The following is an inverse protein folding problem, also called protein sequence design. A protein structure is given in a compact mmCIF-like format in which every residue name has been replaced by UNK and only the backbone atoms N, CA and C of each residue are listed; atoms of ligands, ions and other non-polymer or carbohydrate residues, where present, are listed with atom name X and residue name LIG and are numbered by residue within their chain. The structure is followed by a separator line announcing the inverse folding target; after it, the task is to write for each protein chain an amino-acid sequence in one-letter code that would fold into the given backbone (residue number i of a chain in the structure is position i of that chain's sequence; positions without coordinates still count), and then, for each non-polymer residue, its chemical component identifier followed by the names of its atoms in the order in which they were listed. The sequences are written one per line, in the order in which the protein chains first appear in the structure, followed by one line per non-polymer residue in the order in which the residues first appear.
data_IF_351824264644
#
_entry.id   IF_351824264644
#
_cell.length_a   1.000
_cell.length_b   1.000
_cell.length_c   1.000
_cell.angle_alpha   90.00
_cell.angle_beta   90.00
_cell.angle_gamma   90.00
#
_symmetry.space_group_name_H-M   'P 1'
#
loop_
_entity.id
_entity.type
_entity.pdbx_description
1 polymer ?
#
# COMPACT_ATOMS: atom_id res chain seq x y z
N UNK A 1 15.60 -2.49 -49.41
CA UNK A 1 15.68 -1.27 -48.27
C UNK A 1 16.26 -2.01 -47.31
N UNK A 2 15.99 -3.24 -46.47
CA UNK A 2 16.73 -3.53 -45.75
C UNK A 2 18.10 -3.44 -45.65
N UNK A 3 18.68 -3.84 -46.52
CA UNK A 3 20.22 -4.41 -47.33
C UNK A 3 20.88 -3.47 -47.54
N UNK A 4 20.23 -1.33 -47.03
CA UNK A 4 20.77 -0.37 -47.20
C UNK A 4 20.60 -0.04 -46.13
N UNK A 5 20.17 -0.37 -44.98
CA UNK A 5 19.70 0.20 -43.31
C UNK A 5 21.59 -0.59 -43.03
N UNK A 6 21.59 -1.84 -43.51
CA UNK A 6 22.74 -2.61 -43.08
C UNK A 6 24.61 -2.03 -42.82
N UNK A 7 24.03 -0.96 -44.23
CA UNK A 7 25.43 -0.65 -44.45
C UNK A 7 25.66 0.97 -43.92
N UNK A 8 24.59 1.20 -43.22
CA UNK A 8 24.03 3.02 -43.25
C UNK A 8 24.78 3.40 -41.62
N UNK A 9 26.44 4.08 -42.11
CA UNK A 9 27.04 3.76 -40.39
C UNK A 9 26.93 5.08 -40.13
N UNK A 10 26.45 5.89 -39.17
CA UNK A 10 26.24 7.15 -38.56
C UNK A 10 26.12 6.93 -37.07
N UNK A 11 26.84 8.06 -36.61
CA UNK A 11 26.79 8.47 -35.17
C UNK A 11 25.76 9.56 -34.36
N UNK A 12 25.39 9.36 -33.58
CA UNK A 12 24.12 10.05 -32.98
C UNK A 12 24.70 10.50 -31.82
N UNK A 13 24.59 12.23 -31.10
CA UNK A 13 25.26 12.77 -29.81
C UNK A 13 23.65 13.43 -30.03
N UNK A 14 23.34 13.22 -28.23
CA UNK A 14 22.08 13.89 -28.18
C UNK A 14 22.24 14.12 -26.25
N UNK A 15 21.34 15.10 -26.04
CA UNK A 15 21.44 15.40 -24.55
C UNK A 15 20.74 14.42 -24.01
N UNK A 16 21.26 14.33 -22.54
CA UNK A 16 20.90 13.09 -21.59
C UNK A 16 19.03 13.55 -21.94
N UNK A 17 18.55 12.18 -20.73
CA UNK A 17 17.15 12.01 -21.26
C UNK A 17 16.80 13.63 -19.42
N UNK A 18 15.53 14.35 -20.32
CA UNK A 18 15.30 15.21 -19.59
C UNK A 18 13.25 14.79 -19.64
N UNK A 19 12.73 15.44 -18.82
CA UNK A 19 11.44 15.79 -18.68
C UNK A 19 10.54 16.49 -20.16
N UNK A 20 11.53 17.27 -20.82
CA UNK A 20 10.94 18.37 -21.41
C UNK A 20 10.30 17.65 -22.59
N UNK A 21 8.94 17.69 -22.68
CA UNK A 21 8.57 17.09 -24.49
C UNK A 21 8.74 18.27 -25.69
N UNK A 22 8.78 19.55 -25.27
CA UNK A 22 8.53 20.40 -26.19
C UNK A 22 9.95 20.50 -27.09
N UNK A 23 11.55 20.02 -26.15
CA UNK A 23 12.68 20.19 -26.44
C UNK A 23 13.45 18.97 -26.89
N UNK A 24 14.08 18.87 -27.72
CA UNK A 24 15.12 17.82 -28.14
C UNK A 24 16.47 17.98 -28.91
N UNK A 25 17.39 18.07 -28.60
CA UNK A 25 18.89 18.20 -28.99
C UNK A 25 19.58 17.29 -29.37
N UNK A 26 20.22 17.50 -30.08
CA UNK A 26 21.17 16.16 -30.66
C UNK A 26 21.43 16.77 -32.16
N UNK A 27 22.75 16.00 -32.60
CA UNK A 27 23.18 15.86 -34.13
C UNK A 27 23.68 14.72 -34.17
N UNK A 28 23.42 14.34 -35.13
CA UNK A 28 23.51 13.02 -36.72
C UNK A 28 25.49 13.89 -37.22
N UNK A 29 25.80 12.68 -36.86
CA UNK A 29 27.33 12.82 -38.08
C UNK A 29 26.93 11.55 -38.72
N UNK A 30 27.13 12.32 -40.48
CA UNK A 30 27.04 11.09 -41.16
C UNK A 30 28.18 11.56 -42.63
N UNK A 31 28.89 10.60 -42.80
CA UNK A 31 30.22 11.09 -43.62
C UNK A 31 30.94 12.51 -43.89
N UNK A 32 31.21 12.70 -42.02
CA UNK A 32 32.11 14.01 -42.25
C UNK A 32 31.01 15.38 -42.01
N UNK A 33 29.75 15.05 -42.03
CA UNK A 33 28.72 16.36 -41.81
C UNK A 33 27.73 15.99 -40.67
N UNK A 34 27.45 17.44 -39.54
CA UNK A 34 27.15 16.94 -39.09
C UNK A 34 25.34 17.75 -39.30
N UNK A 35 24.48 17.10 -38.92
CA UNK A 35 22.99 17.71 -39.06
C UNK A 35 21.83 17.49 -37.41
N UNK A 36 21.72 18.78 -37.64
CA UNK A 36 21.35 18.94 -36.43
C UNK A 36 19.39 18.31 -36.52
N UNK A 37 19.51 17.77 -34.94
CA UNK A 37 18.33 16.84 -34.85
C UNK A 37 17.56 17.68 -33.80
N UNK A 38 16.39 18.36 -34.17
CA UNK A 38 15.13 18.91 -33.45
C UNK A 38 14.19 17.43 -32.49
N UNK A 39 13.22 18.65 -32.07
CA UNK A 39 12.06 17.93 -31.77
C UNK A 39 10.94 17.06 -32.76
N UNK A 40 11.22 17.59 -33.86
CA UNK A 40 10.29 17.54 -35.08
C UNK A 40 11.14 16.38 -35.98
N UNK A 41 11.94 15.78 -35.52
CA UNK A 41 13.00 14.78 -35.79
C UNK A 41 12.64 13.44 -34.97
N UNK A 42 12.10 13.64 -33.79
CA UNK A 42 12.01 12.28 -32.94
C UNK A 42 10.81 11.69 -32.54
N UNK A 43 9.89 10.60 -32.53
CA UNK A 43 9.01 10.04 -32.38
C UNK A 43 9.23 9.44 -31.04
N UNK A 44 8.12 10.31 -29.95
CA UNK A 44 8.01 10.33 -28.37
C UNK A 44 7.39 9.17 -28.45
N UNK A 45 7.69 8.17 -27.45
CA UNK A 45 6.95 7.14 -26.66
C UNK A 45 5.59 7.48 -26.40
N UNK A 46 4.55 6.50 -26.96
CA UNK A 46 2.70 6.88 -26.74
C UNK A 46 2.65 8.01 -27.35
N UNK A 47 3.41 7.87 -28.86
CA UNK A 47 2.86 8.70 -29.97
C UNK A 47 2.36 7.26 -31.07
N UNK A 48 1.15 7.74 -31.93
CA UNK A 48 0.48 6.42 -32.67
C UNK A 48 1.14 7.40 -34.22
N UNK A 49 1.80 6.67 -35.17
CA UNK A 49 1.85 7.43 -36.01
C UNK A 49 0.27 6.90 -36.97
N UNK A 50 0.36 8.08 -38.22
CA UNK A 50 -0.56 7.89 -38.67
C UNK A 50 -0.43 8.47 -39.92
N UNK A 51 -1.52 8.00 -41.12
CA UNK A 51 -0.97 8.28 -42.42
C UNK A 51 -0.04 8.04 -42.95
N UNK A 52 1.09 7.28 -42.42
CA UNK A 52 2.00 6.66 -43.04
C UNK A 52 1.96 5.31 -42.79
N UNK A 53 2.64 3.83 -44.07
CA UNK A 53 2.40 2.55 -43.74
C UNK A 53 3.35 2.09 -42.97
N UNK A 54 4.64 2.51 -42.75
CA UNK A 54 5.79 2.87 -42.28
C UNK A 54 6.98 4.00 -41.91
N UNK A 55 7.90 4.07 -40.68
CA UNK A 55 8.91 4.71 -40.37
C UNK A 55 9.90 3.73 -40.02
N UNK A 56 11.20 4.33 -40.98
CA UNK A 56 12.46 3.84 -39.64
C UNK A 56 13.18 4.33 -39.42
N UNK A 57 13.53 4.36 -37.69
CA UNK A 57 14.42 5.27 -37.14
C UNK A 57 15.44 4.58 -36.19
N UNK A 58 16.07 4.73 -35.17
CA UNK A 58 17.03 4.46 -33.85
C UNK A 58 16.33 4.81 -32.84
N UNK A 59 16.23 3.80 -31.62
CA UNK A 59 16.09 4.25 -30.30
C UNK A 59 17.02 4.94 -29.97
N UNK A 60 16.65 6.48 -29.64
CA UNK A 60 17.73 7.12 -28.97
C UNK A 60 17.42 7.09 -27.31
N UNK A 61 16.08 6.78 -26.88
CA UNK A 61 15.64 6.89 -25.68
C UNK A 61 14.95 5.23 -25.07
N UNK A 62 15.63 4.14 -24.07
CA UNK A 62 14.74 3.15 -23.90
C UNK A 62 13.99 2.98 -22.44
N UNK A 63 13.04 2.55 -22.35
CA UNK A 63 12.17 2.36 -20.77
C UNK A 63 12.42 3.76 -20.14
N UNK A 64 12.37 3.83 -18.95
CA UNK A 64 12.86 4.82 -17.55
C UNK A 64 13.53 5.91 -18.54
N UNK A 65 13.94 6.03 -19.70
CA UNK A 65 14.76 7.00 -20.12
C UNK A 65 14.05 8.02 -21.09
N UNK A 66 12.73 7.55 -21.42
CA UNK A 66 11.84 7.76 -22.12
C UNK A 66 11.33 9.20 -21.91
N UNK A 67 11.58 10.47 -22.56
CA UNK A 67 10.56 11.41 -22.04
C UNK A 67 9.28 11.37 -21.32
N UNK A 68 8.55 10.64 -21.93
CA UNK A 68 7.18 10.32 -21.37
C UNK A 68 7.16 9.77 -19.81
N UNK A 69 8.19 8.88 -19.74
CA UNK A 69 8.13 7.94 -18.19
C UNK A 69 9.52 9.24 -17.46
N UNK A 70 9.90 10.32 -17.73
CA UNK A 70 10.37 11.03 -16.93
C UNK A 70 9.30 12.25 -16.51
N UNK A 71 8.35 11.71 -17.35
CA UNK A 71 6.71 12.94 -16.58
C UNK A 71 5.88 12.33 -16.28
N UNK A 72 6.03 11.00 -15.96
CA UNK A 72 5.13 10.20 -15.34
C UNK A 72 5.95 9.73 -14.27
N UNK A 73 4.74 10.62 -13.02
CA UNK A 73 5.17 10.71 -11.74
C UNK A 73 5.04 8.60 -11.05
N UNK A 74 6.10 8.87 -10.38
CA UNK A 74 6.16 7.43 -9.21
C UNK A 74 5.05 7.44 -9.18
N UNK A 75 4.42 5.75 -9.24
CA UNK A 75 3.19 5.50 -8.62
C UNK A 75 3.64 5.72 -7.20
N UNK A 76 2.59 5.98 -6.00
CA UNK A 76 2.43 6.12 -4.87
C UNK A 76 1.46 5.71 -4.28
N UNK A 77 1.51 4.52 -3.83
CA UNK A 77 0.44 4.28 -3.06
C UNK A 77 -0.43 5.37 -1.89
N UNK A 78 -1.31 5.63 -2.65
CA UNK A 78 -2.34 6.26 -1.37
C UNK A 78 -3.12 6.07 -0.37
N UNK A 79 -2.56 6.33 0.92
CA UNK A 79 -3.21 5.82 2.08
C UNK A 79 -4.70 6.71 1.91
N UNK A 80 -6.03 6.08 2.33
CA UNK A 80 -7.25 6.36 2.72
C UNK A 80 -7.39 7.06 3.95
N UNK A 81 -8.34 8.16 4.31
CA UNK A 81 -8.93 8.76 5.20
C UNK A 81 -9.09 7.53 6.11
N UNK A 82 -9.96 6.96 5.82
CA UNK A 82 -10.48 5.68 6.31
C UNK A 82 -9.45 4.72 7.21
N UNK A 83 -8.02 4.49 6.29
CA UNK A 83 -6.64 3.83 6.91
C UNK A 83 -6.65 4.28 8.49
N UNK A 84 -6.44 6.16 8.37
CA UNK A 84 -6.02 6.78 9.20
C UNK A 84 -7.01 6.16 10.60
N UNK A 85 -8.49 6.04 10.59
CA UNK A 85 -9.31 6.40 11.33
C UNK A 85 -9.46 4.90 11.78
N UNK A 86 -9.66 4.03 10.83
CA UNK A 86 -9.34 2.69 11.56
C UNK A 86 -8.19 2.32 12.30
N UNK A 87 -6.59 2.91 11.94
CA UNK A 87 -5.86 3.12 13.13
C UNK A 87 -6.08 3.40 14.11
N UNK A 88 -6.73 4.44 14.14
CA UNK A 88 -7.36 4.97 15.25
C UNK A 88 -8.25 4.25 15.93
N UNK A 89 -8.90 3.61 16.03
CA UNK A 89 -9.84 2.88 16.81
C UNK A 89 -9.13 1.93 17.16
N UNK A 90 -8.26 1.02 16.33
CA UNK A 90 -7.84 -0.44 16.84
C UNK A 90 -6.81 -0.05 18.22
N UNK A 91 -5.90 1.08 18.24
CA UNK A 91 -5.17 1.70 18.95
C UNK A 91 -6.43 1.80 20.66
N UNK A 92 -7.14 2.68 20.15
CA UNK A 92 -8.34 2.63 21.50
C UNK A 92 -8.33 2.13 21.64
N UNK A 93 -8.79 0.29 21.02
CA UNK A 93 -9.42 -0.69 21.82
C UNK A 93 -8.34 -1.34 22.58
N UNK A 94 -7.03 -1.37 22.00
CA UNK A 94 -5.81 -1.95 22.70
C UNK A 94 -5.69 -0.90 24.34
N UNK A 95 -5.72 0.36 23.79
CA UNK A 95 -5.67 0.87 25.13
C UNK A 95 -6.68 0.75 26.23
N UNK A 96 -8.13 0.40 25.85
CA UNK A 96 -9.33 0.35 26.79
C UNK A 96 -8.89 -1.29 27.15
N UNK A 97 -8.31 -2.55 26.23
CA UNK A 97 -8.46 -3.46 26.95
C UNK A 97 -7.03 -3.46 28.14
N UNK A 98 -5.70 -2.71 27.75
CA UNK A 98 -4.80 -2.37 29.09
C UNK A 98 -5.55 -2.01 30.25
N UNK A 99 -6.34 -1.61 30.19
CA UNK A 99 -7.27 -0.39 31.34
C UNK A 99 -7.82 -1.52 31.94
N UNK A 100 -8.80 -2.36 31.00
CA UNK A 100 -9.95 -3.25 31.77
C UNK A 100 -8.72 -4.28 32.22
N UNK A 101 -7.57 -5.09 32.08
CA UNK A 101 -6.74 -6.15 32.36
C UNK A 101 -6.47 -5.66 33.84
N UNK A 102 -5.90 -4.16 33.80
CA UNK A 102 -4.97 -3.35 34.79
C UNK A 102 -5.95 -3.37 35.85
N UNK A 103 -7.44 -2.91 35.82
CA UNK A 103 -8.68 -3.14 37.10
C UNK A 103 -9.13 -4.38 37.40
N UNK A 104 -9.16 -5.12 36.59
CA UNK A 104 -9.12 -7.04 36.57
C UNK A 104 -8.29 -7.39 37.88
N UNK A 105 -6.68 -7.19 37.30
CA UNK A 105 -5.31 -7.47 38.14
C UNK A 105 -5.72 -7.13 39.54
N UNK A 106 -6.29 -5.45 39.73
CA UNK A 106 -6.07 -5.15 40.79
C UNK A 106 -7.18 -5.77 41.83
N UNK A 107 -8.25 -5.50 41.07
CA UNK A 107 -9.32 -6.87 42.14
C UNK A 107 -8.79 -7.66 42.35
N UNK A 108 -8.13 -8.57 41.66
CA UNK A 108 -7.82 -9.87 41.66
C UNK A 108 -6.52 -9.99 42.88
N UNK A 109 -6.31 -9.05 42.60
CA UNK A 109 -4.72 -8.47 43.80
C UNK A 109 -5.73 -8.20 45.53
N UNK A 110 -6.30 -7.48 45.40
CA UNK A 110 -7.05 -7.40 46.55
C UNK A 110 -8.31 -8.64 46.88
N UNK A 111 -8.53 -9.43 46.00
CA UNK A 111 -9.12 -10.39 46.63
C UNK A 111 -8.48 -11.63 46.80
N UNK A 112 -7.15 -12.04 46.53
CA UNK A 112 -6.09 -12.22 47.06
C UNK A 112 -5.24 -12.78 48.18
N UNK A 113 -5.49 -11.42 48.60
CA UNK A 113 -4.72 -10.38 49.52
C UNK A 113 -5.75 -10.85 50.97
N UNK A 114 -6.90 -10.45 51.30
CA UNK A 114 -8.13 -10.27 51.74
C UNK A 114 -8.97 -11.93 51.89
N UNK A 115 -9.28 -12.76 51.03
CA UNK A 115 -10.08 -13.78 50.96
C UNK A 115 -9.20 -14.80 50.48
N UNK A 116 -8.86 -14.62 49.71
CA UNK A 116 -7.40 -16.00 48.90
C UNK A 116 -6.53 -16.56 49.71
N UNK A 117 -6.12 -15.74 50.63
CA UNK A 117 -5.45 -16.40 51.98
C UNK A 117 -5.88 -17.24 53.03
N UNK A 118 -7.25 -16.69 53.60
CA UNK A 118 -7.87 -17.26 54.10
C UNK A 118 -8.61 -18.51 53.43
N UNK A 119 -8.85 -18.88 51.97
CA UNK A 119 -9.48 -19.69 51.09
C UNK A 119 -8.25 -20.75 51.17
N UNK A 120 -6.95 -20.52 51.05
CA UNK A 120 -5.86 -21.49 50.62
C UNK A 120 -6.31 -23.10 51.90
N UNK A 121 -6.84 -22.78 52.80
CA UNK A 121 -7.58 -24.37 53.59
C UNK A 121 -8.18 -25.18 52.56
N UNK A 122 -8.90 -24.79 51.43
CA UNK A 122 -9.92 -25.20 50.72
C UNK A 122 -9.13 -25.58 48.54
N UNK A 123 -8.39 -24.21 48.47
CA UNK A 123 -7.52 -23.94 47.28
C UNK A 123 -6.34 -23.35 47.59
N UNK A 124 -5.15 -24.44 47.92
CA UNK A 124 -3.84 -23.88 48.16
C UNK A 124 -3.22 -23.36 46.70
N UNK A 125 -2.23 -22.44 47.23
CA UNK A 125 -2.10 -21.54 46.50
C UNK A 125 -0.63 -22.75 45.62
N UNK A 126 -0.22 -22.40 44.75
CA UNK A 126 0.17 -23.53 43.67
C UNK A 126 2.12 -23.38 44.19
N UNK A 127 2.98 -24.51 44.34
CA UNK A 127 4.00 -24.35 45.39
C UNK A 127 5.39 -23.53 44.20
N UNK A 128 4.77 -22.92 43.21
CA UNK A 128 6.06 -22.04 42.63
C UNK A 128 5.74 -20.49 43.25
N UNK A 129 4.93 -20.31 44.10
CA UNK A 129 4.27 -18.74 44.37
C UNK A 129 4.75 -18.81 45.74
N UNK A 130 4.83 -17.73 46.42
CA UNK A 130 5.56 -17.17 47.56
C UNK A 130 4.51 -17.63 48.61
N UNK A 131 4.54 -18.40 49.61
CA UNK A 131 3.87 -18.01 51.14
C UNK A 131 3.46 -16.79 51.38
N UNK A 132 4.46 -15.99 51.30
CA UNK A 132 3.87 -14.99 52.28
C UNK A 132 2.70 -14.21 51.23
N UNK A 133 1.58 -13.36 52.75
CA UNK A 133 0.52 -12.77 51.78
C UNK A 133 0.87 -11.61 50.60
N UNK A 134 2.00 -10.80 50.66
CA UNK A 134 1.74 -10.02 50.24
C UNK A 134 2.89 -10.51 48.42
N UNK A 135 3.62 -10.78 49.20
CA UNK A 135 4.96 -11.43 47.68
C UNK A 135 3.58 -12.36 47.08
N UNK A 136 3.05 -12.97 47.50
CA UNK A 136 2.31 -14.15 46.63
C UNK A 136 1.14 -13.88 46.15
N UNK A 137 0.57 -12.89 46.44
CA UNK A 137 -1.12 -11.97 46.12
C UNK A 137 -0.38 -11.44 44.88
N UNK A 138 1.17 -10.64 44.80
CA UNK A 138 1.55 -10.04 43.73
C UNK A 138 1.94 -10.82 42.27
N UNK A 139 2.28 -12.02 42.68
CA UNK A 139 3.04 -13.31 42.01
C UNK A 139 1.48 -13.57 41.13
N UNK A 140 0.44 -14.18 42.04
CA UNK A 140 -1.01 -14.32 40.90
C UNK A 140 -1.38 -13.21 40.31
N UNK A 141 -1.86 -12.09 41.14
CA UNK A 141 -2.10 -10.85 40.23
C UNK A 141 -1.19 -10.41 39.21
N UNK A 142 -0.44 -10.61 38.94
CA UNK A 142 0.70 -10.73 37.71
C UNK A 142 0.28 -11.90 36.56
N UNK A 143 0.45 -12.93 37.02
CA UNK A 143 -0.05 -14.38 36.51
C UNK A 143 -1.51 -14.09 35.48
N UNK A 144 -2.32 -13.69 36.61
CA UNK A 144 -3.67 -13.58 36.09
C UNK A 144 -4.22 -12.23 35.27
N UNK A 145 -2.94 -11.34 35.26
CA UNK A 145 -3.10 -10.13 34.41
C UNK A 145 -2.61 -10.94 33.15
N UNK A 146 -2.03 -11.67 32.67
CA UNK A 146 -1.28 -12.30 31.46
C UNK A 146 -2.61 -12.88 30.75
N UNK A 147 -3.19 -13.52 31.89
CA UNK A 147 -4.66 -14.48 31.89
C UNK A 147 -5.74 -13.71 31.00
N UNK A 148 -5.78 -12.65 31.48
CA UNK A 148 -6.67 -11.86 31.34
C UNK A 148 -6.72 -11.24 29.96
N UNK A 149 -5.28 -10.73 29.37
CA UNK A 149 -4.74 -10.26 28.24
C UNK A 149 -5.24 -11.52 27.23
N UNK A 150 -4.95 -12.74 27.58
CA UNK A 150 -5.42 -13.84 26.47
C UNK A 150 -7.06 -14.27 26.25
N UNK A 151 -7.94 -14.16 27.22
CA UNK A 151 -9.35 -14.17 27.83
C UNK A 151 -9.87 -13.34 27.06
N UNK A 152 -9.30 -11.69 27.23
CA UNK A 152 -10.04 -10.75 26.50
C UNK A 152 -9.28 -10.46 25.37
N UNK A 153 -8.24 -11.30 24.50
CA UNK A 153 -8.06 -11.19 22.88
C UNK A 153 -9.21 -11.13 22.28
N UNK A 154 -10.56 -11.30 22.54
CA UNK A 154 -11.71 -10.90 21.71
C UNK A 154 -12.01 -9.78 21.14
N UNK A 155 -11.79 -9.29 22.11
CA UNK A 155 -12.33 -7.44 22.22
C UNK A 155 -11.35 -7.06 21.01
N UNK A 156 -10.43 -7.34 20.98
CA UNK A 156 -9.17 -6.72 19.65
C UNK A 156 -10.08 -7.80 18.29
N UNK A 157 -10.52 -7.14 17.17
CA UNK A 157 -11.53 -7.61 16.37
C UNK A 157 -10.15 -7.80 15.08
N UNK A 158 -9.71 -8.86 15.59
CA UNK A 158 -8.66 -9.09 14.15
C UNK A 158 -9.77 -9.07 12.92
N UNK A 159 -11.14 -9.63 12.65
CA UNK A 159 -12.17 -9.52 11.79
C UNK A 159 -12.79 -8.97 11.38
N UNK A 160 -11.96 -6.95 12.22
CA UNK A 160 -12.73 -5.76 11.40
C UNK A 160 -12.37 -5.83 10.55
N UNK A 161 -10.59 -5.34 10.55
CA UNK A 161 -9.63 -5.65 9.09
C UNK A 161 -9.78 -5.68 8.32
N UNK A 162 -9.89 -7.72 8.14
CA UNK A 162 -10.32 -8.03 6.80
C UNK A 162 -11.73 -7.87 6.76
N UNK A 163 -12.75 -7.76 7.36
CA UNK A 163 -13.76 -7.67 6.80
C UNK A 163 -13.88 -6.82 5.86
N UNK A 164 -13.52 -5.25 6.65
CA UNK A 164 -13.08 -4.15 6.04
C UNK A 164 -12.73 -4.32 4.38
N UNK A 165 -11.08 -5.12 4.13
CA UNK A 165 -10.71 -5.58 3.10
C UNK A 165 -11.59 -6.07 2.15
N UNK A 166 -12.18 -7.18 2.78
CA UNK A 166 -13.67 -7.62 2.08
C UNK A 166 -14.57 -6.57 1.45
N UNK A 167 -15.16 -6.08 2.24
CA UNK A 167 -16.23 -5.19 1.82
C UNK A 167 -15.44 -4.28 0.47
N UNK A 168 -14.35 -3.62 0.77
CA UNK A 168 -13.59 -2.84 -0.23
C UNK A 168 -13.91 -3.70 -1.76
N UNK A 169 -13.38 -4.78 -1.56
CA UNK A 169 -13.16 -5.67 -3.41
C UNK A 169 -14.28 -6.21 -3.69
N UNK A 170 -15.09 -6.15 -2.56
CA UNK A 170 -16.62 -6.43 -3.64
C UNK A 170 -16.93 -5.27 -3.83
N UNK A 171 -17.24 -3.56 -3.74
CA UNK A 171 -17.63 -2.77 -3.36
C UNK A 171 -16.67 -2.31 -5.19
N UNK A 172 -15.42 -2.80 -5.29
CA UNK A 172 -14.67 -2.62 -6.41
C UNK A 172 -14.99 -3.40 -7.60
N UNK A 173 -15.73 -4.74 -7.23
CA UNK A 173 -16.35 -5.56 -8.62
C UNK A 173 -17.26 -4.93 -8.85
N UNK A 174 -18.32 -4.34 -7.81
CA UNK A 174 -19.69 -3.74 -7.63
C UNK A 174 -19.39 -2.99 -9.23
N UNK A 175 -18.60 -1.85 -8.74
CA UNK A 175 -18.08 -0.73 -9.66
C UNK A 175 -18.16 -1.33 -11.17
N UNK A 176 -17.06 -2.38 -11.45
CA UNK A 176 -16.83 -3.25 -12.73
C UNK A 176 -17.88 -3.82 -13.43
N UNK A 177 -18.58 -4.03 -12.39
CA UNK A 177 -20.49 -4.83 -13.06
C UNK A 177 -20.96 -3.98 -13.40
N UNK A 178 -21.57 -2.50 -13.24
CA UNK A 178 -22.25 -1.38 -13.43
C UNK A 178 -22.41 -1.52 -15.13
N UNK A 179 -23.59 -2.09 -15.58
CA UNK A 179 -23.82 -1.63 -16.92
C UNK A 179 -24.21 -0.44 -17.14
N UNK A 180 -24.50 0.57 -16.72
CA UNK A 180 -24.74 2.11 -16.40
C UNK A 180 -23.44 2.68 -16.80
N UNK A 181 -22.08 2.23 -16.31
CA UNK A 181 -21.19 2.76 -15.94
C UNK A 181 -20.03 2.16 -17.86
N UNK A 182 -20.76 1.20 -18.43
CA UNK A 182 -20.22 0.74 -19.22
C UNK A 182 -20.12 1.66 -20.90
N UNK A 183 -19.43 1.80 -21.86
CA UNK A 183 -19.07 3.11 -22.99
C UNK A 183 -19.41 2.11 -23.99
N UNK A 184 -20.34 1.94 -24.89
CA UNK A 184 -20.96 1.28 -25.82
C UNK A 184 -20.09 1.38 -27.36
N UNK A 185 -19.72 2.40 -27.64
CA UNK A 185 -18.71 2.61 -28.82
C UNK A 185 -17.33 1.82 -28.87
N UNK A 186 -16.99 2.16 -27.67
CA UNK A 186 -15.68 1.35 -27.33
C UNK A 186 -15.99 0.20 -27.06
N UNK A 187 -16.65 -0.65 -26.59
CA UNK A 187 -16.87 -1.70 -25.69
C UNK A 187 -16.20 -1.78 -24.17
N UNK A 188 -16.16 -0.52 -23.40
CA UNK A 188 -15.13 -0.64 -22.38
C UNK A 188 -16.05 -0.24 -21.13
N UNK A 189 -15.78 -1.68 -20.12
CA UNK A 189 -16.86 -1.29 -18.97
C UNK A 189 -15.80 -0.04 -17.57
N UNK A 190 -16.33 0.25 -17.06
CA UNK A 190 -16.00 0.53 -16.20
C UNK A 190 -14.55 -0.20 -14.82
N UNK A 191 -13.44 0.27 -14.75
CA UNK A 191 -12.45 -0.32 -14.10
C UNK A 191 -11.60 0.21 -13.12
N UNK A 192 -12.19 -0.49 -12.05
CA UNK A 192 -11.77 0.12 -10.76
C UNK A 192 -10.18 -0.53 -10.50
N UNK A 193 -9.28 0.25 -10.83
CA UNK A 193 -7.85 0.19 -11.03
C UNK A 193 -7.28 -0.07 -9.44
N UNK A 194 -7.82 0.21 -8.20
CA UNK A 194 -7.40 0.43 -6.67
C UNK A 194 -8.92 -0.21 -5.84
N UNK A 195 -8.95 -0.82 -5.45
CA UNK A 195 -9.51 -1.50 -4.19
C UNK A 195 -9.46 -0.70 -2.82
N UNK A 196 -8.93 0.22 -2.62
CA UNK A 196 -9.00 1.16 -1.40
C UNK A 196 -9.68 2.72 -1.57
N UNK A 197 -9.54 2.79 -2.66
CA UNK A 197 -9.90 4.28 -2.67
C UNK A 197 -11.12 4.22 -2.57
N UNK A 198 -12.24 3.54 -3.02
CA UNK A 198 -13.55 3.49 -3.50
C UNK A 198 -14.28 4.28 -2.28
N UNK A 199 -13.77 4.51 -1.10
CA UNK A 199 -14.65 5.08 -0.31
C UNK A 199 -14.62 6.31 -0.35
N UNK A 200 -13.76 6.73 -1.09
CA UNK A 200 -13.23 8.55 -0.86
C UNK A 200 -13.95 9.37 -2.56
N UNK A 201 -14.52 8.24 -3.16
CA UNK A 201 -15.47 8.95 -4.25
C UNK A 201 -16.83 9.77 -3.58
N UNK A 202 -16.83 9.07 -2.75
CA UNK A 202 -18.15 9.75 -1.76
C UNK A 202 -17.80 11.25 -1.14
N UNK A 203 -16.46 11.76 -0.94
CA UNK A 203 -15.57 12.55 0.07
C UNK A 203 -15.24 13.84 -1.25
N UNK A 204 -15.37 13.78 -2.07
CA UNK A 204 -14.96 14.69 -3.38
C UNK A 204 -15.70 15.43 -3.18
#
# INVERSE_FOLDING_TARGET
MAKQILKFDAEIEYEAPNNNLGRFEGNLIWKGKTLPLKNDHVLLRGTRLRNTPWAFGIVCYAGPDTKLMKNSGKAKFKRTKIDHLLNRIILGIFLFLLIMCAIMTICSGFWESFVGFDFRIYLPWETYVSDDQQIGALEISLLVFLSYIIILNTVVPISLYVSVEFIRLLQSKWIDWDMKMYYEPNNVPAQARTTTLNEELGQI
#
